data_IF_635150001059
#
_entry.id   IF_635150001059
#
_cell.length_a   1.000
_cell.length_b   1.000
_cell.length_c   1.000
_cell.angle_alpha   90.00
_cell.angle_beta   90.00
_cell.angle_gamma   90.00
#
_symmetry.space_group_name_H-M   'P 1'
#
loop_
_entity.id
_entity.type
_entity.pdbx_description
1 polymer ?
#
# COMPACT_ATOMS: atom_id res chain seq x y z
N UNK A 1 20.47 2.04 -23.57
CA UNK A 1 20.17 2.95 -23.21
C UNK A 1 18.49 2.94 -23.29
N UNK A 2 17.61 2.89 -23.99
CA UNK A 2 16.25 2.64 -23.79
C UNK A 2 15.75 2.31 -22.76
N UNK A 3 16.16 1.08 -22.21
CA UNK A 3 16.42 0.30 -21.04
C UNK A 3 16.54 1.04 -19.44
N UNK A 4 17.57 1.96 -19.59
CA UNK A 4 17.89 2.90 -18.49
C UNK A 4 16.57 3.91 -18.24
N UNK A 5 16.29 4.46 -19.68
CA UNK A 5 14.89 5.34 -19.93
C UNK A 5 13.60 5.00 -19.05
N UNK A 6 13.30 3.59 -19.35
CA UNK A 6 11.98 3.34 -19.09
C UNK A 6 11.75 2.87 -17.51
N UNK A 7 13.51 2.80 -17.35
CA UNK A 7 13.23 2.24 -15.97
C UNK A 7 13.34 3.25 -14.65
N UNK A 8 13.93 4.61 -15.30
CA UNK A 8 13.70 5.94 -14.82
C UNK A 8 12.60 6.32 -14.57
N UNK A 9 11.82 6.44 -15.50
CA UNK A 9 10.29 6.78 -15.76
C UNK A 9 9.23 5.78 -15.13
N UNK A 10 9.87 4.72 -14.89
CA UNK A 10 8.79 3.96 -14.25
C UNK A 10 9.03 3.83 -12.94
N UNK A 11 9.94 4.84 -12.14
CA UNK A 11 10.67 4.93 -11.21
C UNK A 11 9.81 5.76 -10.74
N UNK A 12 10.03 7.05 -11.57
CA UNK A 12 9.79 8.64 -11.26
C UNK A 12 8.38 8.60 -11.03
N UNK A 13 7.48 7.56 -12.08
CA UNK A 13 6.29 7.61 -11.99
C UNK A 13 5.82 6.66 -10.62
N UNK A 14 5.84 5.76 -10.07
CA UNK A 14 5.78 5.03 -8.78
C UNK A 14 5.96 6.19 -7.55
N UNK A 15 7.35 6.32 -7.96
CA UNK A 15 7.90 7.54 -6.67
C UNK A 15 6.52 8.72 -6.60
N UNK A 16 6.15 9.44 -7.48
CA UNK A 16 4.93 10.64 -7.77
C UNK A 16 3.67 9.95 -7.27
N UNK A 17 2.99 8.54 -7.39
CA UNK A 17 2.02 8.02 -6.80
C UNK A 17 2.32 7.77 -5.30
N UNK A 18 3.67 7.38 -4.91
CA UNK A 18 3.72 7.08 -4.11
C UNK A 18 3.38 8.25 -2.80
N UNK A 19 4.31 9.26 -3.27
CA UNK A 19 3.80 10.80 -2.98
C UNK A 19 2.29 11.18 -2.78
N UNK A 20 1.42 10.89 -3.71
CA UNK A 20 0.07 11.07 -3.95
C UNK A 20 -0.50 10.27 -2.26
N UNK A 21 -0.64 8.81 -2.64
CA UNK A 21 -0.44 8.31 -1.51
C UNK A 21 -0.27 8.17 -0.26
N UNK A 22 0.91 8.93 0.09
CA UNK A 22 1.50 8.97 1.52
C UNK A 22 0.53 10.37 1.92
N UNK A 23 -0.16 11.46 1.35
CA UNK A 23 -0.78 12.22 1.60
C UNK A 23 -2.44 12.02 1.49
N UNK A 24 -2.79 10.77 1.77
CA UNK A 24 -3.82 10.25 1.83
C UNK A 24 -3.73 9.30 3.01
N UNK A 25 -5.19 9.14 3.86
CA UNK A 25 -4.94 8.72 5.07
C UNK A 25 -4.61 6.88 4.89
N UNK A 26 -4.00 6.73 4.06
CA UNK A 26 -3.56 5.33 3.29
C UNK A 26 -2.26 4.94 3.99
N UNK A 27 -1.38 5.87 4.07
CA UNK A 27 0.40 5.89 4.72
C UNK A 27 0.48 4.75 5.59
N UNK A 28 -0.42 4.45 6.77
CA UNK A 28 -0.19 3.51 8.22
C UNK A 28 -0.69 2.04 7.93
N UNK A 29 -1.06 2.05 6.50
CA UNK A 29 -1.65 0.35 6.29
C UNK A 29 -0.49 0.16 5.30
N UNK A 30 0.02 0.87 4.35
CA UNK A 30 1.40 0.51 3.00
C UNK A 30 2.45 0.80 3.95
N UNK A 31 3.00 1.34 4.76
CA UNK A 31 4.19 1.79 5.36
C UNK A 31 4.12 1.94 7.17
N UNK A 32 5.16 1.05 7.45
CA UNK A 32 5.53 1.57 8.91
C UNK A 32 5.56 2.95 9.41
N UNK A 33 4.38 3.59 9.98
CA UNK A 33 5.11 4.75 10.72
C UNK A 33 6.69 4.79 11.20
N UNK A 34 7.10 5.65 10.66
CA UNK A 34 8.83 6.64 11.40
C UNK A 34 8.62 6.57 12.79
N UNK A 35 9.38 5.67 13.75
CA UNK A 35 10.02 6.10 14.86
C UNK A 35 10.58 7.17 14.92
N UNK A 36 9.86 8.10 15.94
CA UNK A 36 10.75 9.26 16.74
C UNK A 36 11.90 9.76 16.89
N UNK A 37 12.58 8.80 16.52
CA UNK A 37 14.20 8.49 16.95
C UNK A 37 14.93 9.01 15.75
N UNK A 38 14.26 8.49 14.84
CA UNK A 38 15.05 7.96 13.27
C UNK A 38 14.86 9.61 12.45
N UNK A 39 15.79 10.12 11.83
CA UNK A 39 15.88 11.23 10.76
C UNK A 39 15.89 10.88 9.38
N UNK A 40 15.39 9.90 8.98
CA UNK A 40 14.77 9.44 7.88
C UNK A 40 14.10 8.93 7.87
N UNK A 41 12.93 8.93 6.87
CA UNK A 41 11.73 7.88 6.32
C UNK A 41 12.29 6.24 6.35
N UNK A 42 11.37 5.59 7.14
CA UNK A 42 11.81 4.39 6.78
C UNK A 42 11.44 3.75 5.48
N UNK A 43 10.44 4.02 4.79
CA UNK A 43 10.00 3.54 3.52
C UNK A 43 10.36 4.99 2.27
N UNK A 44 10.84 4.59 1.47
CA UNK A 44 10.49 5.58 0.11
C UNK A 44 9.61 5.57 -0.20
N UNK A 45 9.23 7.07 -1.02
CA UNK A 45 7.57 7.13 -1.82
C UNK A 45 7.42 6.05 -2.84
N UNK A 46 8.86 5.25 -3.54
CA UNK A 46 8.37 4.20 -4.73
C UNK A 46 8.09 3.12 -4.01
N UNK A 47 8.60 2.36 -2.74
CA UNK A 47 7.85 1.76 -1.78
C UNK A 47 6.85 1.45 -1.57
N UNK A 48 6.15 2.59 -0.71
CA UNK A 48 4.55 2.91 -0.96
C UNK A 48 3.64 2.44 -2.08
N UNK A 49 3.82 2.77 -2.96
CA UNK A 49 3.28 2.95 -4.00
C UNK A 49 3.44 1.14 -4.73
N UNK A 50 4.59 0.89 -4.95
CA UNK A 50 4.68 -0.77 -5.27
C UNK A 50 4.34 -1.75 -4.22
N UNK A 51 4.52 -1.63 -3.07
CA UNK A 51 3.69 -2.12 -1.88
C UNK A 51 2.21 -2.36 -1.99
N UNK A 52 1.42 -1.08 -2.35
CA UNK A 52 0.09 -0.92 -1.94
C UNK A 52 -0.42 -1.89 -3.37
N UNK A 53 0.21 -2.02 -4.76
CA UNK A 53 -0.10 -2.51 -5.72
C UNK A 53 0.09 -3.74 -5.61
N UNK A 54 1.48 -4.03 -4.93
CA UNK A 54 0.84 -5.61 -4.75
C UNK A 54 0.45 -6.44 -3.17
N UNK A 55 -0.20 -5.75 -2.68
CA UNK A 55 -1.71 -6.09 -1.47
C UNK A 55 -3.07 -5.91 -2.42
N UNK A 56 -2.95 -4.56 -3.50
CA UNK A 56 -3.87 -4.75 -4.15
C UNK A 56 -4.76 -5.74 -5.07
N UNK A 57 -3.16 -6.14 -5.83
CA UNK A 57 -3.30 -7.25 -6.31
C UNK A 57 -3.61 -8.82 -5.73
N UNK A 58 -2.68 -8.96 -4.71
CA UNK A 58 -2.85 -9.82 -3.72
C UNK A 58 -3.96 -10.19 -3.26
N UNK A 59 -4.94 -8.94 -2.57
CA UNK A 59 -6.26 -9.01 -1.69
C UNK A 59 -7.43 -9.35 -2.93
N UNK A 60 -6.63 -9.02 -4.14
CA UNK A 60 -7.59 -9.87 -5.52
C UNK A 60 -7.75 -11.06 -5.76
N UNK A 61 -6.41 -11.92 -6.06
CA UNK A 61 -6.28 -13.26 -6.02
C UNK A 61 -6.71 -13.95 -4.77
N UNK A 62 -6.35 -13.58 -3.73
CA UNK A 62 -6.97 -14.33 -2.17
C UNK A 62 -8.15 -13.78 -1.77
N UNK A 63 -8.91 -13.18 -1.88
CA UNK A 63 -10.05 -12.80 -1.53
C UNK A 63 -10.81 -13.84 -0.84
N UNK A 64 -11.13 -14.89 -1.29
CA UNK A 64 -11.91 -15.74 -0.71
C UNK A 64 -11.66 -16.22 0.55
N UNK A 65 -9.92 -16.63 0.84
CA UNK A 65 -9.21 -16.97 2.13
C UNK A 65 -9.15 -15.81 3.05
N UNK A 66 -8.71 -14.68 2.52
CA UNK A 66 -8.85 -13.67 3.47
C UNK A 66 -10.01 -13.01 4.25
N UNK A 67 -11.11 -13.11 3.66
CA UNK A 67 -12.79 -13.43 4.10
C UNK A 67 -12.71 -14.66 5.17
N UNK A 68 -12.18 -15.88 5.18
CA UNK A 68 -12.52 -17.00 5.94
C UNK A 68 -11.45 -16.76 7.35
N UNK A 69 -10.23 -16.02 6.59
CA UNK A 69 -9.48 -15.97 7.66
C UNK A 69 -10.35 -14.58 8.84
N UNK A 70 -10.66 -13.77 7.85
CA UNK A 70 -11.56 -13.08 8.99
C UNK A 70 -12.43 -13.26 9.90
N UNK A 71 -13.59 -13.95 9.14
CA UNK A 71 -14.23 -14.77 9.90
C UNK A 71 -13.71 -15.52 10.88
N UNK A 72 -12.90 -16.06 11.07
CA UNK A 72 -12.36 -16.73 12.27
C UNK A 72 -11.83 -16.03 13.17
N UNK A 73 -11.70 -14.72 13.06
CA UNK A 73 -11.76 -13.49 14.07
C UNK A 73 -12.49 -12.83 14.12
N UNK A 74 -13.62 -12.97 14.89
CA UNK A 74 -14.84 -12.44 14.97
C UNK A 74 -14.77 -10.99 15.96
N UNK A 75 -13.61 -11.40 16.94
CA UNK A 75 -13.59 -10.07 18.00
C UNK A 75 -12.73 -8.53 17.41
N UNK A 76 -12.39 -8.87 15.68
CA UNK A 76 -11.68 -7.85 15.65
C UNK A 76 -12.11 -7.67 13.89
N UNK A 77 -13.30 -7.11 13.81
CA UNK A 77 -13.92 -6.69 12.20
C UNK A 77 -13.77 -5.05 12.20
N UNK A 78 -14.05 -4.64 13.38
CA UNK A 78 -13.27 -2.88 13.32
C UNK A 78 -12.14 -2.49 12.63
N UNK A 79 -11.02 -3.61 12.71
CA UNK A 79 -9.86 -3.65 12.03
C UNK A 79 -9.82 -3.72 10.46
N UNK A 80 -10.31 -5.43 10.73
CA UNK A 80 -10.70 -5.43 9.27
C UNK A 80 -11.18 -4.69 8.40
N UNK A 81 -11.93 -4.09 8.60
CA UNK A 81 -13.25 -2.93 7.35
C UNK A 81 -11.96 -1.83 7.77
N UNK A 82 -11.15 -1.29 8.20
CA UNK A 82 -10.42 0.27 8.17
C UNK A 82 -9.32 -0.73 7.19
N UNK A 83 -9.03 -1.54 7.10
CA UNK A 83 -7.85 -2.16 6.21
C UNK A 83 -8.45 -2.34 4.60
N UNK A 84 -9.80 -2.94 4.27
CA UNK A 84 -10.95 -3.25 3.41
C UNK A 84 -10.88 -1.47 3.23
N UNK A 85 -11.26 -0.59 3.83
CA UNK A 85 -11.40 1.15 3.31
C UNK A 85 -10.45 1.37 2.62
N UNK A 86 -9.08 0.93 3.49
CA UNK A 86 -7.85 1.43 2.95
C UNK A 86 -7.50 1.01 1.47
N UNK A 87 -8.02 -0.41 1.48
CA UNK A 87 -7.88 -1.42 0.12
C UNK A 87 -9.15 -0.67 -0.76
N UNK A 88 -9.92 -0.17 -0.52
CA UNK A 88 -11.16 0.38 -1.48
C UNK A 88 -10.36 1.45 -2.43
N UNK A 89 -9.79 2.37 -1.32
CA UNK A 89 -9.09 3.71 -1.61
C UNK A 89 -8.04 3.31 -2.49
N UNK A 90 -7.10 2.30 -2.27
CA UNK A 90 -6.02 2.11 -3.18
C UNK A 90 -6.58 1.57 -4.61
N UNK A 91 -7.73 1.21 -4.41
CA UNK A 91 -7.90 0.19 -5.99
C UNK A 91 -8.61 1.45 -6.47
N UNK A 92 -9.33 2.41 -6.18
CA UNK A 92 -9.99 3.58 -6.75
C UNK A 92 -9.03 4.65 -7.43
N UNK A 93 -7.83 4.58 -7.23
CA UNK A 93 -6.46 5.23 -7.74
C UNK A 93 -5.52 4.24 -8.76
N UNK A 94 -6.09 3.35 -8.43
CA UNK A 94 -5.34 2.52 -9.63
C UNK A 94 -5.68 2.79 -11.12
#
# INVERSE_FOLDING_TARGET
MATILVIAMAYTWATLKGIAWEKMEVSPYLARITEKERKVKRHSHFYIECYGLLWAHSFQCWSSLAQELMDSKPHKPLFFQKGLKVLSLIQSTL
#
